data_IF_960713642269
#
_entry.id   IF_960713642269
#
_cell.length_a   1.000
_cell.length_b   1.000
_cell.length_c   1.000
_cell.angle_alpha   90.00
_cell.angle_beta   90.00
_cell.angle_gamma   90.00
#
_symmetry.space_group_name_H-M   'P 1'
#
loop_
_entity.id
_entity.type
_entity.pdbx_description
1 polymer ?
#
# COMPACT_ATOMS: atom_id res chain seq x y z
N UNK A 1 -16.06 -14.67 -23.68
CA UNK A 1 -14.46 -14.65 -23.10
C UNK A 1 -15.18 -14.76 -21.63
N UNK A 2 -15.15 -15.71 -21.29
CA UNK A 2 -14.94 -15.74 -19.70
C UNK A 2 -13.57 -15.66 -19.05
N UNK A 3 -13.78 -14.09 -18.65
CA UNK A 3 -12.46 -13.49 -18.58
C UNK A 3 -12.31 -14.67 -16.67
N UNK A 4 -10.98 -14.79 -16.61
CA UNK A 4 -10.58 -15.65 -15.34
C UNK A 4 -10.62 -14.79 -14.34
N UNK A 5 -10.97 -15.42 -12.90
CA UNK A 5 -11.11 -14.45 -11.86
C UNK A 5 -9.51 -14.10 -11.48
N UNK A 6 -9.09 -12.81 -11.64
CA UNK A 6 -8.37 -12.41 -11.01
C UNK A 6 -7.92 -12.75 -9.20
N UNK A 7 -6.80 -12.45 -8.79
CA UNK A 7 -6.32 -12.05 -7.13
C UNK A 7 -6.49 -10.62 -7.54
N UNK A 8 -6.64 -9.78 -6.48
CA UNK A 8 -6.62 -8.16 -6.57
C UNK A 8 -5.93 -7.95 -5.08
N UNK A 9 -4.97 -7.50 -5.07
CA UNK A 9 -4.48 -6.80 -3.67
C UNK A 9 -4.92 -5.44 -3.32
N UNK A 10 -5.38 -5.29 -3.18
CA UNK A 10 -5.59 -3.63 -2.94
C UNK A 10 -5.45 -2.97 -1.45
N UNK A 11 -4.28 -2.17 -1.76
CA UNK A 11 -3.28 -1.51 -1.02
C UNK A 11 -3.78 -0.31 -0.44
N UNK A 12 -4.28 0.10 0.83
CA UNK A 12 -4.75 1.60 0.84
C UNK A 12 -4.48 2.00 2.47
N UNK A 13 -3.87 3.17 2.70
CA UNK A 13 -3.42 3.80 3.79
C UNK A 13 -5.20 3.70 4.93
N UNK A 14 -6.13 3.95 4.16
CA UNK A 14 -7.38 4.38 4.95
C UNK A 14 -8.45 3.79 4.42
N UNK A 15 -9.33 2.81 5.25
CA UNK A 15 -10.48 2.26 4.70
C UNK A 15 -11.90 2.29 5.94
N UNK A 16 -12.89 2.35 5.25
CA UNK A 16 -14.00 2.32 6.21
C UNK A 16 -14.66 1.34 6.20
N UNK A 17 -15.19 0.15 7.74
CA UNK A 17 -15.01 1.29 8.86
C UNK A 17 -13.70 1.46 9.41
N UNK A 18 -12.75 1.15 9.24
CA UNK A 18 -11.40 1.17 10.15
C UNK A 18 -10.85 1.84 10.52
N UNK A 19 -10.54 2.99 9.52
CA UNK A 19 -10.33 4.14 9.76
C UNK A 19 -10.31 5.06 8.27
N UNK A 20 -11.03 6.93 8.85
CA UNK A 20 -11.24 7.33 7.44
C UNK A 20 -10.66 8.89 8.16
N UNK A 21 -10.13 9.36 6.99
CA UNK A 21 -9.66 10.91 6.91
C UNK A 21 -10.04 11.64 5.57
N UNK A 22 -10.01 10.81 4.83
CA UNK A 22 -10.54 11.25 3.31
C UNK A 22 -11.44 10.56 2.49
N UNK A 23 -11.69 10.60 1.71
CA UNK A 23 -12.76 9.90 0.73
C UNK A 23 -11.97 9.08 0.04
N UNK A 24 -10.89 8.77 0.00
CA UNK A 24 -10.06 7.36 -0.22
C UNK A 24 -10.11 6.19 0.90
N UNK A 25 -10.84 6.43 2.10
CA UNK A 25 -11.26 5.81 3.16
C UNK A 25 -12.81 5.11 2.27
N UNK A 26 -13.62 6.12 1.52
CA UNK A 26 -14.81 5.78 1.35
C UNK A 26 -14.72 4.91 0.42
N UNK A 27 -13.87 4.94 -0.99
CA UNK A 27 -13.51 4.17 -2.20
C UNK A 27 -12.76 2.82 -1.67
N UNK A 28 -11.97 2.80 -0.61
CA UNK A 28 -10.95 1.42 0.08
C UNK A 28 -12.17 0.79 0.70
N UNK A 29 -13.08 1.36 0.89
CA UNK A 29 -14.19 0.31 1.50
C UNK A 29 -15.45 0.05 0.98
N UNK A 30 -15.72 0.54 -0.27
CA UNK A 30 -16.52 0.17 -1.39
C UNK A 30 -15.74 -1.02 -2.46
N UNK A 31 -15.16 -0.53 -2.85
CA UNK A 31 -14.71 -0.40 -3.94
C UNK A 31 -14.24 -2.19 -4.47
N UNK A 32 -13.80 -2.54 -3.02
CA UNK A 32 -13.11 -4.16 -3.27
C UNK A 32 -14.01 -4.99 -2.94
N UNK A 33 -15.43 -4.72 -2.23
CA UNK A 33 -16.75 -4.91 -2.35
C UNK A 33 -17.21 -5.66 -3.81
N UNK A 34 -17.10 -4.20 -4.61
CA UNK A 34 -17.77 -4.39 -5.90
C UNK A 34 -16.81 -5.42 -6.70
N UNK A 35 -15.41 -5.20 -6.62
CA UNK A 35 -14.72 -6.03 -7.69
C UNK A 35 -14.97 -7.79 -7.10
N UNK A 36 -15.36 -7.79 -5.50
CA UNK A 36 -15.25 -9.08 -5.42
C UNK A 36 -16.87 -9.77 -5.75
N UNK A 37 -17.89 -8.63 -6.44
CA UNK A 37 -19.18 -9.15 -6.82
C UNK A 37 -18.65 -9.48 -7.92
N UNK A 38 -17.75 -9.17 -8.73
CA UNK A 38 -17.67 -9.27 -10.21
C UNK A 38 -16.85 -10.74 -10.36
N UNK A 39 -16.58 -11.23 -9.24
CA UNK A 39 -16.36 -12.59 -9.45
C UNK A 39 -14.83 -12.92 -9.38
N UNK A 40 -14.19 -11.79 -8.80
CA UNK A 40 -12.74 -11.80 -8.60
C UNK A 40 -12.23 -12.33 -6.89
N UNK A 41 -10.76 -12.46 -7.16
CA UNK A 41 -10.51 -12.77 -5.31
C UNK A 41 -9.45 -11.28 -4.54
N UNK A 42 -10.36 -10.33 -4.43
CA UNK A 42 -9.87 -9.16 -3.92
C UNK A 42 -9.55 -9.19 -2.13
N UNK A 43 -8.60 -8.66 -1.67
CA UNK A 43 -7.96 -8.64 -0.38
C UNK A 43 -7.59 -7.57 -0.41
N UNK A 44 -7.94 -7.06 1.21
CA UNK A 44 -7.81 -5.29 1.27
C UNK A 44 -6.14 -5.38 2.29
N UNK A 45 -5.15 -4.46 1.87
CA UNK A 45 -4.79 -4.63 3.31
C UNK A 45 -4.21 -2.89 3.68
N UNK A 46 -3.85 -2.93 4.90
CA UNK A 46 -3.72 -1.38 5.14
C UNK A 46 -3.27 -1.03 6.41
N UNK A 47 -2.80 -0.14 7.22
CA UNK A 47 -2.06 -0.23 8.35
C UNK A 47 -3.60 -0.44 9.62
N UNK A 48 -2.83 -0.87 10.94
CA UNK A 48 -3.46 -1.39 11.88
C UNK A 48 -3.02 0.14 12.88
N UNK A 49 -4.01 1.18 13.46
CA UNK A 49 -3.58 2.48 13.39
C UNK A 49 -4.17 2.25 15.21
N UNK A 50 -3.47 2.74 15.94
CA UNK A 50 -3.88 3.09 17.62
C UNK A 50 -5.21 3.52 17.78
N UNK A 51 -6.17 4.16 16.22
CA UNK A 51 -7.64 4.97 17.22
C UNK A 51 -8.16 3.44 16.70
N UNK A 52 -7.94 2.39 15.84
CA UNK A 52 -9.38 1.33 15.32
C UNK A 52 -9.29 0.49 16.66
N UNK A 53 -9.96 0.82 17.50
CA UNK A 53 -10.14 0.15 18.71
C UNK A 53 -10.81 -1.60 18.51
N UNK A 54 -10.12 -2.51 19.21
CA UNK A 54 -10.25 -4.10 18.98
C UNK A 54 -12.16 -4.41 19.47
N UNK A 55 -12.75 -3.42 20.11
CA UNK A 55 -13.83 -4.01 20.67
C UNK A 55 -14.70 -3.84 19.28
N UNK A 56 -14.37 -3.44 18.30
CA UNK A 56 -15.19 -2.85 17.74
C UNK A 56 -15.71 -3.87 16.19
N UNK A 57 -14.29 -4.68 16.11
CA UNK A 57 -14.03 -5.59 14.80
C UNK A 57 -13.74 -6.56 15.39
N UNK A 58 -13.57 -7.76 14.73
CA UNK A 58 -12.85 -9.41 14.61
C UNK A 58 -11.74 -8.93 14.29
N UNK A 59 -10.76 -9.42 15.17
CA UNK A 59 -9.44 -9.91 14.88
C UNK A 59 -8.80 -11.20 15.05
N UNK A 60 -7.99 -11.55 14.36
CA UNK A 60 -7.33 -12.64 14.31
C UNK A 60 -5.58 -12.43 13.89
N UNK A 61 -4.94 -12.93 14.56
CA UNK A 61 -3.73 -12.83 14.36
C UNK A 61 -3.27 -14.25 13.22
N UNK A 62 -2.54 -13.73 11.76
CA UNK A 62 -2.32 -14.22 11.04
C UNK A 62 -1.03 -14.31 11.17
N UNK A 63 -0.75 -15.97 11.13
CA UNK A 63 0.80 -16.55 10.87
C UNK A 63 1.80 -16.02 12.68
N UNK A 64 2.85 -16.28 12.28
CA UNK A 64 3.92 -15.81 13.45
C UNK A 64 4.75 -14.38 12.80
N UNK A 65 4.92 -13.80 13.68
CA UNK A 65 5.27 -12.56 12.87
C UNK A 65 6.47 -12.20 12.68
N UNK A 66 6.83 -11.65 11.43
CA UNK A 66 7.90 -11.76 10.45
C UNK A 66 8.89 -10.32 10.42
N UNK A 67 10.12 -10.53 9.98
CA UNK A 67 10.90 -9.25 9.67
C UNK A 67 10.49 -8.42 8.20
N UNK A 68 10.80 -7.12 8.47
CA UNK A 68 10.74 -6.89 6.99
C UNK A 68 12.41 -5.63 7.20
N UNK A 69 13.31 -5.69 5.89
CA UNK A 69 14.23 -4.98 5.75
C UNK A 69 14.14 -3.36 5.37
N UNK A 70 14.76 -2.81 6.90
CA UNK A 70 14.03 -1.30 6.90
C UNK A 70 15.82 -0.40 7.44
N UNK A 71 16.22 0.44 7.05
CA UNK A 71 17.53 1.17 7.39
C UNK A 71 18.92 0.11 7.34
N UNK A 72 19.35 -0.15 8.61
CA UNK A 72 20.52 -0.86 8.98
C UNK A 72 20.06 -2.40 9.17
N UNK A 73 19.41 -2.79 9.41
CA UNK A 73 18.64 -3.32 10.56
C UNK A 73 16.74 -4.08 9.73
N UNK A 74 16.26 -4.53 10.54
CA UNK A 74 14.83 -5.20 10.56
C UNK A 74 14.06 -4.61 11.14
N UNK A 75 12.65 -4.72 11.16
CA UNK A 75 11.47 -4.23 11.67
C UNK A 75 10.52 -5.34 11.87
N UNK A 76 10.59 -5.47 12.77
CA UNK A 76 9.37 -7.24 13.52
C UNK A 76 7.91 -6.35 13.27
N UNK A 77 6.98 -7.02 12.73
CA UNK A 77 6.03 -6.67 11.88
C UNK A 77 4.89 -8.01 12.08
N UNK A 78 3.99 -7.63 12.63
CA UNK A 78 2.58 -8.62 12.56
C UNK A 78 1.57 -8.56 12.27
N UNK A 79 1.13 -9.75 11.17
CA UNK A 79 -0.52 -9.11 10.40
C UNK A 79 -1.81 -9.83 11.27
N UNK A 80 -2.93 -9.03 11.26
CA UNK A 80 -3.94 -9.33 12.08
C UNK A 80 -4.98 -8.91 10.47
N UNK A 81 -5.90 -10.44 10.78
CA UNK A 81 -6.75 -10.49 9.66
C UNK A 81 -8.32 -10.17 10.20
N UNK A 82 -9.07 -9.41 9.42
CA UNK A 82 -10.09 -9.44 9.94
C UNK A 82 -11.11 -9.20 8.20
N UNK A 83 -12.40 -8.76 8.43
CA UNK A 83 -13.47 -9.03 7.07
C UNK A 83 -14.13 -7.57 6.77
N UNK A 84 -14.08 -6.95 5.99
CA UNK A 84 -15.07 -5.92 5.53
C UNK A 84 -16.23 -6.38 5.05
N UNK A 85 -17.62 -6.15 5.83
CA UNK A 85 -18.82 -6.49 5.92
C UNK A 85 -18.71 -8.42 5.75
N UNK A 86 -18.10 -8.54 6.35
CA UNK A 86 -18.43 -9.88 6.58
C UNK A 86 -17.59 -10.64 5.04
N UNK A 87 -17.19 -9.96 3.93
CA UNK A 87 -17.08 -10.84 2.84
C UNK A 87 -15.88 -10.52 1.99
N UNK A 88 -14.98 -9.21 2.48
CA UNK A 88 -13.61 -8.81 1.78
C UNK A 88 -12.12 -9.18 2.57
N UNK A 89 -11.76 -10.12 2.59
CA UNK A 89 -10.89 -10.23 3.67
C UNK A 89 -9.57 -9.02 3.79
N UNK A 90 -9.55 -8.70 4.53
CA UNK A 90 -8.87 -7.51 5.25
C UNK A 90 -7.53 -7.99 5.95
N UNK A 91 -6.30 -7.14 5.84
CA UNK A 91 -5.50 -7.89 6.46
C UNK A 91 -4.37 -6.31 6.83
N UNK A 92 -4.65 -5.99 8.04
CA UNK A 92 -3.91 -5.34 8.86
C UNK A 92 -2.63 -5.31 9.50
N UNK A 93 -1.52 -4.34 9.47
CA UNK A 93 -0.12 -4.28 9.63
C UNK A 93 -0.10 -3.61 11.08
N UNK A 94 0.14 -4.70 12.06
CA UNK A 94 0.20 -4.21 13.49
C UNK A 94 1.72 -4.07 13.72
N UNK A 95 1.71 -2.71 13.99
CA UNK A 95 3.72 -2.44 14.42
C UNK A 95 3.42 -1.11 15.26
N UNK A 96 4.13 -1.54 16.71
CA UNK A 96 3.86 -0.66 17.76
C UNK A 96 4.33 0.50 17.36
N UNK A 97 5.66 0.80 16.69
CA UNK A 97 6.40 2.00 16.63
C UNK A 97 5.82 3.04 15.47
N UNK A 98 5.20 2.52 14.26
CA UNK A 98 5.17 3.38 13.22
C UNK A 98 4.05 3.24 12.87
N UNK A 99 2.66 2.31 13.97
CA UNK A 99 1.23 2.46 13.41
C UNK A 99 0.15 1.94 14.85
N UNK A 100 0.36 1.45 15.55
CA UNK A 100 -0.33 0.43 16.11
C UNK A 100 -0.44 1.16 17.71
N UNK A 101 -0.12 2.23 17.83
CA UNK A 101 0.38 3.05 18.97
C UNK A 101 -0.13 4.59 18.93
N UNK A 102 -0.28 4.56 17.40
CA UNK A 102 -0.93 6.25 17.13
C UNK A 102 -2.02 6.25 16.42
N UNK A 103 -2.42 7.33 17.24
CA UNK A 103 -4.05 7.26 16.63
C UNK A 103 -4.37 7.95 15.34
N UNK A 104 -3.41 8.27 14.89
CA UNK A 104 -3.53 9.31 13.64
C UNK A 104 -3.25 8.57 12.11
N UNK A 105 -3.59 8.78 10.88
CA UNK A 105 -3.46 8.19 9.90
C UNK A 105 -2.09 8.83 8.99
N UNK A 106 -1.91 10.27 8.89
CA UNK A 106 -1.29 10.67 8.79
C UNK A 106 -0.82 12.07 9.97
N UNK A 107 -0.03 13.23 9.21
CA UNK A 107 0.35 14.27 9.94
C UNK A 107 2.20 14.23 10.97
N UNK A 108 2.58 13.08 11.03
CA UNK A 108 3.82 12.82 11.36
C UNK A 108 4.66 13.22 10.70
N UNK A 109 6.08 13.73 11.14
CA UNK A 109 7.49 13.59 10.46
C UNK A 109 8.14 12.88 9.65
N UNK A 110 7.62 11.37 10.24
CA UNK A 110 8.39 10.44 9.99
C UNK A 110 7.39 9.85 8.92
N UNK A 111 6.22 10.21 8.20
CA UNK A 111 4.86 9.73 7.62
C UNK A 111 5.68 8.84 6.18
N UNK A 112 7.23 9.21 5.68
CA UNK A 112 7.49 8.65 4.55
C UNK A 112 8.14 7.30 5.29
N UNK A 113 8.84 7.03 6.50
CA UNK A 113 9.49 5.89 7.03
C UNK A 113 8.46 4.72 7.42
N UNK A 114 7.05 5.59 7.76
CA UNK A 114 5.58 4.74 8.21
C UNK A 114 5.06 4.13 6.64
N UNK A 115 5.25 4.54 6.23
CA UNK A 115 4.66 4.07 4.94
C UNK A 115 5.73 3.48 3.69
N UNK A 116 6.75 3.38 4.12
CA UNK A 116 7.51 2.55 3.76
C UNK A 116 7.94 1.24 4.66
N UNK A 117 8.07 1.54 5.80
CA UNK A 117 7.59 -0.38 6.36
C UNK A 117 6.46 -0.62 5.77
N UNK A 118 5.01 -0.30 5.87
CA UNK A 118 3.70 -0.43 5.42
C UNK A 118 4.12 -1.44 3.82
N UNK A 119 4.69 -0.87 2.68
CA UNK A 119 4.90 -1.71 1.56
C UNK A 119 5.96 -2.20 1.85
N UNK A 120 6.87 -2.46 2.62
CA UNK A 120 7.60 -3.75 2.77
C UNK A 120 7.27 -4.75 3.23
N UNK A 121 6.36 -4.61 4.27
CA UNK A 121 5.13 -5.50 5.21
C UNK A 121 4.21 -6.32 4.22
N UNK A 122 3.71 -5.22 3.82
CA UNK A 122 2.53 -5.88 2.48
C UNK A 122 3.32 -7.28 1.23
N UNK A 123 4.09 -6.68 0.86
CA UNK A 123 5.40 -7.48 0.24
C UNK A 123 5.34 -8.85 0.48
N UNK A 124 6.58 -8.45 2.23
CA UNK A 124 6.53 -9.96 2.74
C UNK A 124 5.16 -10.56 3.42
N UNK A 125 4.27 -9.71 3.55
CA UNK A 125 2.81 -10.18 3.53
C UNK A 125 2.31 -11.45 2.78
N UNK A 126 2.80 -11.12 1.12
CA UNK A 126 2.18 -12.56 0.24
C UNK A 126 2.97 -14.17 0.92
N UNK A 127 4.24 -14.02 1.16
CA UNK A 127 4.54 -15.59 1.39
C UNK A 127 4.13 -15.94 3.03
N UNK A 128 3.62 -15.12 4.10
CA UNK A 128 3.03 -15.56 4.98
C UNK A 128 1.64 -15.66 4.61
N UNK A 129 0.44 -15.11 3.77
CA UNK A 129 -0.10 -16.04 3.27
C UNK A 129 -0.46 -16.88 2.24
N UNK A 130 0.60 -17.43 1.91
CA UNK A 130 0.82 -18.21 0.74
C UNK A 130 -0.15 -17.71 -0.17
N UNK A 131 -0.53 -16.47 -0.35
CA UNK A 131 -0.98 -15.99 -1.80
C UNK A 131 -0.38 -15.21 -2.96
N UNK A 132 -0.06 -14.99 -4.00
CA UNK A 132 -0.27 -14.17 -4.54
C UNK A 132 -0.88 -13.90 -5.70
N UNK A 133 -0.86 -12.80 -5.44
CA UNK A 133 -2.07 -11.39 -6.23
C UNK A 133 -1.57 -12.26 -7.74
N UNK A 134 -2.59 -11.23 -8.85
CA UNK A 134 -2.16 -11.19 -9.91
C UNK A 134 -2.32 -9.83 -10.31
N UNK A 135 -2.63 -8.83 -9.31
CA UNK A 135 -2.62 -7.06 -9.36
C UNK A 135 -2.22 -6.67 -8.45
N UNK A 136 -1.30 -5.62 -7.66
CA UNK A 136 -1.87 -4.80 -6.79
C UNK A 136 -2.10 -3.78 -6.86
N UNK A 137 -3.30 -3.53 -6.70
CA UNK A 137 -3.79 -1.84 -6.71
C UNK A 137 -3.21 -1.16 -5.40
N UNK A 138 -2.44 -0.15 -5.92
CA UNK A 138 -1.79 0.70 -5.02
C UNK A 138 -2.68 2.25 -5.10
N UNK A 139 -2.79 2.38 -3.77
CA UNK A 139 -3.47 3.84 -3.95
C UNK A 139 -3.07 4.85 -3.41
N UNK A 140 -2.36 6.16 -3.68
CA UNK A 140 -1.80 7.03 -3.72
C UNK A 140 -0.39 7.37 -3.08
N UNK A 141 0.60 8.10 -2.76
CA UNK A 141 1.91 8.11 -2.05
C UNK A 141 2.61 6.78 -1.21
N UNK A 142 1.30 6.77 -0.45
CA UNK A 142 1.62 6.04 0.98
C UNK A 142 1.76 4.27 0.61
N UNK A 143 1.50 4.19 -1.04
CA UNK A 143 1.78 3.04 -1.80
C UNK A 143 2.51 2.86 -2.55
N UNK A 144 2.94 4.11 -3.04
CA UNK A 144 4.02 3.90 -4.04
C UNK A 144 5.48 3.65 -4.08
N UNK A 145 6.17 3.22 -2.87
CA UNK A 145 7.18 2.11 -2.79
C UNK A 145 6.55 0.84 -3.45
N UNK A 146 5.59 0.32 -3.34
CA UNK A 146 4.72 -0.78 -3.71
C UNK A 146 5.30 -1.37 -5.28
N UNK A 147 4.62 -0.48 -6.33
CA UNK A 147 4.88 -0.47 -7.07
C UNK A 147 6.49 0.27 -7.71
N UNK A 148 7.14 0.52 -7.14
CA UNK A 148 8.43 1.41 -7.46
C UNK A 148 9.27 -0.09 -7.27
N UNK A 149 9.10 -0.40 -5.87
CA UNK A 149 9.84 -2.27 -5.62
C UNK A 149 9.74 -2.67 -6.41
N UNK A 150 8.74 -3.16 -7.28
CA UNK A 150 8.19 -4.71 -8.12
C UNK A 150 8.99 -4.48 -8.94
N UNK A 151 8.76 -3.22 -10.09
CA UNK A 151 9.40 -2.80 -11.03
C UNK A 151 10.80 -2.66 -11.07
N UNK A 152 11.79 -2.30 -9.81
CA UNK A 152 13.55 -2.44 -9.34
C UNK A 152 13.77 -3.34 -9.23
N UNK A 153 13.39 -4.02 -8.24
CA UNK A 153 14.21 -5.05 -7.81
C UNK A 153 12.85 -6.90 -7.89
N UNK A 154 11.40 -6.60 -7.78
CA UNK A 154 10.32 -7.76 -7.96
C UNK A 154 10.36 -7.98 -9.17
N UNK A 155 10.73 -7.76 -10.17
CA UNK A 155 10.98 -8.73 -11.49
C UNK A 155 12.37 -9.71 -11.17
N UNK A 156 13.46 -9.19 -10.63
CA UNK A 156 14.03 -10.40 -10.44
C UNK A 156 14.12 -11.75 -9.54
N UNK A 157 12.83 -11.22 -8.89
CA UNK A 157 12.20 -12.68 -8.52
C UNK A 157 11.20 -13.04 -8.78
N UNK A 158 11.47 -14.54 -8.98
CA UNK A 158 9.86 -15.35 -9.46
C UNK A 158 8.87 -15.37 -8.99
N UNK A 159 8.87 -15.49 -7.27
CA UNK A 159 7.67 -15.19 -6.95
C UNK A 159 6.71 -13.49 -7.14
N UNK A 160 7.58 -12.35 -7.06
CA UNK A 160 7.04 -11.10 -7.59
C UNK A 160 6.78 -10.76 -8.88
N UNK A 161 7.74 -11.84 -9.88
CA UNK A 161 7.98 -10.91 -11.38
C UNK A 161 6.78 -10.28 -12.27
N UNK A 162 5.89 -11.41 -11.92
CA UNK A 162 5.05 -11.78 -13.01
C UNK A 162 3.57 -10.53 -12.44
N UNK A 163 3.67 -10.14 -11.22
CA UNK A 163 2.66 -9.08 -10.41
C UNK A 163 2.43 -8.15 -10.82
N UNK A 164 1.27 -7.77 -11.99
CA UNK A 164 0.76 -6.37 -12.10
C UNK A 164 0.54 -4.99 -11.56
N UNK A 165 0.56 -3.97 -11.50
CA UNK A 165 0.59 -2.98 -10.33
C UNK A 165 -0.31 -2.24 -11.71
N UNK A 166 -1.42 -1.70 -10.46
CA UNK A 166 -2.18 -0.90 -10.88
C UNK A 166 -2.24 0.22 -9.65
N UNK A 167 -1.60 1.96 -10.16
CA UNK A 167 -1.43 3.14 -9.43
C UNK A 167 -2.82 3.72 -9.39
N UNK A 168 -3.43 4.57 -8.47
CA UNK A 168 -4.02 5.24 -8.56
C UNK A 168 -4.00 6.32 -8.12
N UNK A 169 -3.92 7.28 -8.38
CA UNK A 169 -4.39 8.75 -7.88
C UNK A 169 -5.62 9.57 -7.48
N UNK A 170 -5.53 9.95 -6.13
CA UNK A 170 -6.79 10.57 -5.76
C UNK A 170 -6.61 11.92 -5.29
N UNK A 171 -5.69 12.43 -5.02
CA UNK A 171 -4.91 13.45 -4.98
C UNK A 171 -3.31 14.06 -4.85
N UNK A 172 -3.27 14.67 -6.46
CA UNK A 172 -1.30 15.23 -6.58
C UNK A 172 -1.05 16.24 -5.40
N UNK A 173 -1.90 16.79 -4.70
CA UNK A 173 -1.51 17.60 -4.05
C UNK A 173 -0.34 17.04 -2.72
N UNK A 174 -1.04 15.78 -2.20
CA UNK A 174 -0.07 15.00 -1.19
C UNK A 174 0.49 14.23 -1.89
N UNK A 175 1.77 14.38 -1.71
CA UNK A 175 3.27 13.50 -2.78
C UNK A 175 3.61 12.51 -2.26
N UNK A 176 3.91 12.87 -0.34
CA UNK A 176 5.00 11.81 -0.20
C UNK A 176 5.96 12.39 -0.23
N UNK A 177 6.56 13.61 0.02
CA UNK A 177 7.62 14.43 -0.58
C UNK A 177 8.52 14.06 0.79
N UNK A 178 9.91 13.43 0.48
CA UNK A 178 10.64 13.20 1.89
C UNK A 178 12.39 13.34 1.64
N UNK A 179 13.70 13.63 1.86
CA UNK A 179 14.62 13.73 2.23
C UNK A 179 15.12 12.23 1.72
N UNK A 180 16.58 12.58 0.77
CA UNK A 180 16.75 11.29 0.03
C UNK A 180 17.15 10.43 1.12
N UNK A 181 17.52 10.20 2.31
CA UNK A 181 17.61 9.40 3.29
C UNK A 181 16.49 8.24 3.43
N UNK A 182 15.12 8.77 3.13
CA UNK A 182 14.13 7.41 2.74
C UNK A 182 14.74 6.45 2.10
N UNK A 183 15.49 6.19 0.79
CA UNK A 183 16.07 5.80 0.07
C UNK A 183 16.76 4.50 0.80
N UNK A 184 17.49 5.10 1.81
CA UNK A 184 18.95 4.19 2.36
C UNK A 184 17.58 3.29 3.71
N UNK A 185 17.02 4.43 4.27
CA UNK A 185 15.49 3.76 5.06
C UNK A 185 14.21 2.59 4.70
N UNK A 186 14.55 2.60 3.24
CA UNK A 186 13.73 1.76 2.66
C UNK A 186 14.55 0.78 1.85
N UNK A 187 15.46 0.66 1.91
CA UNK A 187 16.65 -0.42 1.11
C UNK A 187 16.65 -0.34 -0.40
N UNK A 188 16.43 0.53 -1.10
CA UNK A 188 15.80 1.20 -2.29
C UNK A 188 17.11 2.44 -2.85
N UNK A 189 18.50 2.38 -2.46
CA UNK A 189 19.14 3.49 -2.83
C UNK A 189 19.59 2.94 -4.84
N UNK A 190 19.27 2.19 -5.06
CA UNK A 190 19.19 1.69 -6.11
C UNK A 190 18.22 1.96 -7.08
N UNK A 191 17.17 2.98 -6.44
CA UNK A 191 16.32 3.46 -7.50
C UNK A 191 16.80 4.20 -8.04
N UNK A 192 16.39 5.00 -9.49
CA UNK A 192 16.82 5.85 -10.01
C UNK A 192 16.27 7.62 -9.45
N UNK A 193 16.75 8.36 -9.54
CA UNK A 193 16.35 9.78 -8.64
C UNK A 193 15.43 10.31 -10.01
N UNK A 194 14.74 10.42 -10.18
CA UNK A 194 13.36 11.15 -11.12
C UNK A 194 13.72 12.58 -11.51
N UNK A 195 13.73 12.86 -13.43
CA UNK A 195 13.88 14.24 -13.51
C UNK A 195 13.11 15.16 -12.96
N UNK A 196 11.82 14.97 -12.07
CA UNK A 196 10.75 15.63 -11.69
C UNK A 196 11.06 16.13 -10.25
N UNK A 197 11.57 15.05 -9.58
CA UNK A 197 12.12 15.01 -7.72
C UNK A 197 13.35 16.30 -7.60
N UNK A 198 13.11 16.74 -6.52
CA UNK A 198 13.86 17.98 -6.71
C UNK A 198 15.36 17.83 -5.53
N UNK A 199 16.09 18.01 -6.20
CA UNK A 199 17.60 17.40 -5.88
C UNK A 199 17.75 16.86 -3.96
N UNK A 200 18.04 15.55 -3.67
CA UNK A 200 18.39 15.33 -2.79
C UNK A 200 16.79 15.14 -1.84
N UNK A 201 15.87 15.31 -2.96
CA UNK A 201 14.64 14.45 -2.45
C UNK A 201 13.64 13.56 -3.39
N UNK A 202 12.92 13.03 -2.60
CA UNK A 202 12.27 11.89 -3.16
C UNK A 202 10.87 11.97 -3.32
N UNK A 203 10.09 11.69 -4.28
CA UNK A 203 8.89 12.06 -4.11
C UNK A 203 7.85 10.10 -4.24
N UNK A 204 7.40 10.09 -3.71
CA UNK A 204 6.85 8.78 -3.58
C UNK A 204 5.25 8.44 -4.36
N UNK A 205 4.74 9.77 -4.61
CA UNK A 205 3.28 10.00 -5.81
C UNK A 205 4.67 9.90 -7.11
N UNK A 206 5.74 10.52 -7.47
CA UNK A 206 6.36 10.29 -8.78
C UNK A 206 6.63 8.67 -8.70
N UNK A 207 7.68 8.81 -8.19
CA UNK A 207 7.76 6.80 -8.53
C UNK A 207 7.15 6.16 -8.52
N UNK A 208 5.76 6.17 -7.68
CA UNK A 208 4.72 5.34 -8.21
C UNK A 208 3.90 5.38 -9.35
N UNK A 209 3.83 6.44 -10.15
CA UNK A 209 3.65 6.92 -11.62
C UNK A 209 4.46 6.19 -12.23
N UNK A 210 5.66 6.41 -12.47
CA UNK A 210 6.66 6.52 -12.78
C UNK A 210 6.86 4.62 -13.09
N UNK A 211 6.68 4.07 -12.15
CA UNK A 211 7.10 2.34 -12.14
C UNK A 211 6.00 0.90 -12.04
N UNK A 212 4.53 2.21 -12.09
CA UNK A 212 3.20 1.32 -12.32
C UNK A 212 3.28 0.87 -13.72
N UNK A 213 2.42 -0.13 -14.04
CA UNK A 213 2.30 -0.78 -15.01
C UNK A 213 0.94 -0.11 -16.12
N UNK A 214 0.42 0.44 -15.16
CA UNK A 214 -0.94 1.04 -15.30
C UNK A 214 -0.84 2.30 -14.00
N UNK A 215 -1.23 3.48 -14.71
CA UNK A 215 -1.63 4.49 -13.67
C UNK A 215 -3.32 5.21 -14.07
N UNK A 216 -3.81 5.18 -13.32
CA UNK A 216 -5.36 5.70 -13.39
C UNK A 216 -5.85 6.86 -12.40
N UNK A 217 -7.27 7.64 -12.12
CA UNK A 217 -7.46 8.35 -11.25
C UNK A 217 -8.83 8.55 -11.13
N UNK A 218 -9.62 9.06 -9.94
CA UNK A 218 -10.85 9.12 -9.39
C UNK A 218 -11.60 9.84 -10.76
N UNK A 219 -11.47 10.09 -11.56
CA UNK A 219 -12.34 10.48 -12.55
C UNK A 219 -11.98 11.37 -14.12
N UNK A 220 -12.48 11.67 -14.88
CA UNK A 220 -12.16 11.82 -16.26
C UNK A 220 -11.60 13.16 -16.35
N UNK A 221 -12.79 13.79 -15.45
CA UNK A 221 -12.35 15.33 -15.56
C UNK A 221 -10.74 15.01 -14.69
N UNK A 222 -10.68 14.90 -13.48
CA UNK A 222 -9.67 14.66 -12.71
C UNK A 222 -8.45 14.65 -13.79
N UNK A 223 -8.46 13.27 -14.38
CA UNK A 223 -7.29 12.73 -14.89
C UNK A 223 -7.23 13.94 -16.45
N UNK A 224 -8.16 14.78 -16.46
CA UNK A 224 -7.34 16.09 -17.36
C UNK A 224 -7.02 17.12 -16.67
N UNK A 225 -7.55 17.43 -15.62
CA UNK A 225 -6.84 18.39 -14.71
C UNK A 225 -5.40 18.46 -14.57
N UNK A 226 -5.22 17.02 -14.30
CA UNK A 226 -3.44 17.04 -13.59
C UNK A 226 -2.70 16.86 -14.88
N UNK A 227 -3.13 16.93 -15.96
CA UNK A 227 -1.81 17.26 -17.27
C UNK A 227 -2.09 18.57 -17.33
N UNK A 228 -2.84 19.22 -17.20
CA UNK A 228 -2.60 20.67 -17.41
C UNK A 228 -2.02 21.95 -16.51
#
# INVERSE_FOLDING_TARGET
MTRKPLKILFLSAEAVPFAKVGGLADVAGSLPRAIRALGHDVRLMMPRYGAIRSDQFHFEKIGEPFSIPVGRGEERVHLIGSTLDGYVPVYLTWNDPYFSSRDRVYGFEDDAQRFAVFGHARLAALHLLDWKPDVIHANDWHTGIVPTWLDTAGRKDSFYRDIATLFTIHNLAYQGIAGWLIMTFAQMEYVEHLPVEQPGAVNWMAQGIAHADLVNTVSKKYAQEILT
#
